data_IF_549007865806
#
_entry.id   IF_549007865806
#
_cell.length_a   1.000
_cell.length_b   1.000
_cell.length_c   1.000
_cell.angle_alpha   90.00
_cell.angle_beta   90.00
_cell.angle_gamma   90.00
#
_symmetry.space_group_name_H-M   'P 1'
#
loop_
_entity.id
_entity.type
_entity.pdbx_description
1 polymer ?
#
# COMPACT_ATOMS: atom_id res chain seq x y z
N UNK A 1 5.81 -50.64 8.54
CA UNK A 1 5.77 -48.81 9.33
C UNK A 1 7.10 -48.37 9.50
N UNK A 2 7.39 -47.27 8.99
CA UNK A 2 8.38 -46.50 9.09
C UNK A 2 8.85 -45.98 7.43
N UNK A 3 8.45 -44.21 8.00
CA UNK A 3 8.94 -43.39 6.77
C UNK A 3 8.00 -42.34 6.26
N UNK A 4 7.86 -41.29 7.48
CA UNK A 4 7.05 -40.28 7.46
C UNK A 4 6.91 -39.36 8.68
N UNK A 5 8.42 -38.90 8.67
CA UNK A 5 8.70 -38.21 9.61
C UNK A 5 10.14 -37.02 9.46
N UNK A 6 9.89 -37.11 8.20
CA UNK A 6 11.23 -35.87 7.84
C UNK A 6 11.16 -34.42 6.90
N UNK A 7 9.53 -34.43 6.62
CA UNK A 7 9.25 -33.46 5.59
C UNK A 7 8.79 -31.94 7.24
N UNK A 8 8.27 -32.76 8.39
CA UNK A 8 7.22 -31.64 8.78
C UNK A 8 8.48 -30.58 9.98
N UNK A 9 9.55 -31.44 10.22
CA UNK A 9 10.48 -30.66 10.95
C UNK A 9 10.91 -29.02 10.28
N UNK A 10 11.37 -29.42 8.93
CA UNK A 10 11.84 -28.16 8.60
C UNK A 10 10.68 -26.79 8.16
N UNK A 11 9.65 -27.12 8.31
CA UNK A 11 7.98 -26.53 7.67
C UNK A 11 8.09 -25.51 9.22
N UNK A 12 7.95 -26.44 10.08
CA UNK A 12 7.63 -25.62 11.37
C UNK A 12 8.66 -24.35 12.00
N UNK A 13 10.22 -25.01 11.58
CA UNK A 13 10.96 -23.98 11.98
C UNK A 13 11.02 -22.84 10.96
N UNK A 14 11.40 -22.73 10.27
CA UNK A 14 11.03 -21.87 8.74
C UNK A 14 9.69 -21.03 9.18
N UNK A 15 8.87 -21.26 9.98
CA UNK A 15 7.57 -20.40 9.89
C UNK A 15 8.17 -19.77 11.35
N UNK A 16 8.57 -20.56 12.49
CA UNK A 16 8.96 -19.87 13.22
C UNK A 16 9.83 -18.65 13.56
N UNK A 17 11.01 -18.91 12.84
CA UNK A 17 12.14 -17.56 12.19
C UNK A 17 11.64 -16.82 11.59
N UNK A 18 10.19 -16.59 10.37
CA UNK A 18 10.11 -15.92 9.79
C UNK A 18 8.95 -15.19 11.17
N UNK A 19 8.52 -15.68 11.81
CA UNK A 19 7.47 -14.81 12.96
C UNK A 19 8.56 -14.20 13.88
N UNK A 20 9.96 -14.44 14.20
CA UNK A 20 10.96 -14.30 14.86
C UNK A 20 11.35 -12.56 14.17
N UNK A 21 11.65 -13.30 12.93
CA UNK A 21 12.34 -11.67 12.46
C UNK A 21 11.32 -10.35 12.56
N UNK A 22 10.21 -10.59 12.20
CA UNK A 22 9.17 -10.01 12.06
C UNK A 22 8.52 -9.24 13.77
N UNK A 23 8.88 -10.27 14.50
CA UNK A 23 8.76 -9.23 15.86
C UNK A 23 9.81 -8.33 16.14
N UNK A 24 10.78 -9.17 15.71
CA UNK A 24 12.28 -8.14 16.04
C UNK A 24 12.03 -6.69 15.18
N UNK A 25 11.46 -6.85 14.02
CA UNK A 25 11.43 -5.72 13.61
C UNK A 25 10.42 -4.51 13.89
N UNK A 26 9.19 -5.52 13.79
CA UNK A 26 8.51 -4.67 14.92
C UNK A 26 8.87 -3.75 16.14
N UNK A 27 9.40 -4.50 16.79
CA UNK A 27 9.42 -4.05 18.15
C UNK A 27 10.90 -2.44 17.81
N UNK A 28 11.53 -2.96 16.90
CA UNK A 28 12.21 -1.84 16.29
C UNK A 28 12.21 -0.50 15.98
N UNK A 29 10.95 -1.04 14.91
CA UNK A 29 9.81 0.23 14.27
C UNK A 29 9.34 0.72 15.10
N UNK A 30 8.54 0.26 16.40
CA UNK A 30 8.15 0.55 17.51
C UNK A 30 8.84 1.54 18.32
N UNK A 31 10.02 1.71 17.95
CA UNK A 31 11.63 2.30 19.07
C UNK A 31 10.92 4.09 18.14
N UNK A 32 11.14 5.15 18.77
CA UNK A 32 11.05 6.42 18.53
C UNK A 32 12.19 6.50 17.28
N UNK A 33 11.46 6.71 16.41
CA UNK A 33 12.14 7.72 14.48
C UNK A 33 12.35 6.19 13.89
N UNK A 34 12.70 5.21 14.69
CA UNK A 34 13.28 3.95 13.84
C UNK A 34 12.58 3.35 12.61
N UNK A 35 11.34 3.76 12.59
CA UNK A 35 10.97 3.53 11.30
C UNK A 35 11.48 4.04 9.95
N UNK A 36 12.07 5.27 10.30
CA UNK A 36 12.94 6.27 9.10
C UNK A 36 13.78 5.56 8.51
N UNK A 37 14.09 4.00 9.44
CA UNK A 37 15.40 3.57 9.61
C UNK A 37 15.11 1.73 9.30
N UNK A 38 13.95 1.87 9.04
CA UNK A 38 13.68 0.07 8.80
C UNK A 38 14.06 -0.37 7.54
N UNK A 39 14.41 0.33 6.48
CA UNK A 39 15.69 0.20 5.72
C UNK A 39 16.80 -0.83 6.27
N UNK A 40 17.06 -0.60 6.65
CA UNK A 40 18.87 -0.52 7.58
C UNK A 40 18.46 -1.64 8.42
N UNK A 41 17.36 -2.39 9.19
CA UNK A 41 17.31 -2.89 9.80
C UNK A 41 17.25 -4.81 9.35
N UNK A 42 18.32 -5.39 10.17
CA UNK A 42 18.56 -6.89 9.54
C UNK A 42 17.22 -7.49 9.36
N UNK A 43 16.48 -7.73 10.85
CA UNK A 43 15.30 -8.66 10.60
C UNK A 43 13.86 -8.05 10.09
N UNK A 44 14.06 -6.57 9.73
CA UNK A 44 12.95 -6.27 8.84
C UNK A 44 13.12 -6.65 7.66
N UNK A 45 14.77 -6.21 6.64
CA UNK A 45 15.10 -6.53 5.87
C UNK A 45 14.27 -8.19 5.68
N UNK A 46 14.90 -9.18 6.94
CA UNK A 46 14.45 -10.88 6.57
C UNK A 46 12.66 -10.79 6.45
N UNK A 47 12.28 -10.48 7.13
CA UNK A 47 10.58 -10.13 7.37
C UNK A 47 9.67 -9.56 6.38
N UNK A 48 10.28 -8.46 5.57
CA UNK A 48 10.35 -8.35 4.42
C UNK A 48 10.25 -9.34 2.87
N UNK A 49 11.25 -10.06 3.07
CA UNK A 49 11.40 -10.94 2.19
C UNK A 49 10.79 -12.38 2.39
N UNK A 50 10.29 -12.44 3.63
CA UNK A 50 9.57 -13.34 4.03
C UNK A 50 7.89 -12.90 3.68
N UNK A 51 7.57 -11.90 3.21
CA UNK A 51 6.26 -11.54 2.80
C UNK A 51 5.57 -10.87 3.41
N UNK A 52 6.08 -10.20 4.72
CA UNK A 52 5.53 -9.69 5.62
C UNK A 52 4.45 -8.26 4.92
N UNK A 53 3.88 -7.72 4.48
CA UNK A 53 3.03 -6.63 4.38
C UNK A 53 3.14 -5.18 4.95
N UNK A 54 3.00 -5.04 6.40
CA UNK A 54 2.91 -4.16 7.22
C UNK A 54 5.10 -3.64 7.28
N UNK A 55 5.82 -4.96 7.29
CA UNK A 55 7.09 -4.26 7.14
C UNK A 55 7.33 -4.21 5.76
N UNK A 56 7.46 -4.54 4.84
CA UNK A 56 7.80 -3.98 3.90
C UNK A 56 7.15 -2.88 3.23
N UNK A 57 6.09 -2.39 4.06
CA UNK A 57 5.53 -0.79 3.77
C UNK A 57 6.52 -0.07 4.44
N UNK A 58 7.09 -0.52 5.98
CA UNK A 58 7.60 0.08 6.86
C UNK A 58 9.10 0.66 6.17
N UNK A 59 9.84 -0.49 5.52
CA UNK A 59 11.01 -0.46 4.66
C UNK A 59 10.80 0.78 3.43
N UNK A 60 10.02 0.54 2.75
CA UNK A 60 9.25 1.88 1.91
C UNK A 60 9.45 2.82 2.29
N UNK A 61 8.77 3.23 3.64
CA UNK A 61 8.21 4.45 4.02
C UNK A 61 10.29 5.20 4.57
N UNK A 62 11.06 3.94 4.77
CA UNK A 62 12.15 4.35 5.27
C UNK A 62 13.31 4.60 3.77
N UNK A 63 13.25 3.94 3.09
CA UNK A 63 14.13 5.22 1.57
C UNK A 63 13.41 6.10 1.08
N UNK A 64 11.92 6.35 0.96
CA UNK A 64 11.20 7.33 1.04
C UNK A 64 12.07 8.69 2.15
N UNK A 65 12.46 8.14 3.42
CA UNK A 65 13.09 9.06 4.22
C UNK A 65 14.25 9.96 3.72
N UNK A 66 15.07 8.66 2.88
CA UNK A 66 16.57 9.03 3.11
C UNK A 66 16.28 9.49 0.84
N UNK A 67 15.24 9.92 0.34
CA UNK A 67 14.68 10.09 -1.17
C UNK A 67 15.02 9.38 -1.94
N UNK A 68 15.52 7.50 -1.38
CA UNK A 68 15.54 6.86 -2.79
C UNK A 68 14.18 6.54 -3.13
N UNK A 69 13.71 7.03 -3.40
CA UNK A 69 11.85 6.70 -4.21
C UNK A 69 11.58 5.97 -5.19
N UNK A 70 12.82 5.28 -6.06
CA UNK A 70 12.78 4.05 -6.56
C UNK A 70 12.36 2.32 -5.39
N UNK A 71 13.51 2.98 -4.76
CA UNK A 71 13.39 1.68 -3.73
C UNK A 71 11.35 1.54 -3.25
N UNK A 72 11.61 3.11 -2.60
CA UNK A 72 10.22 3.02 -1.62
C UNK A 72 9.17 2.58 -2.69
N UNK A 73 9.17 3.13 -3.67
CA UNK A 73 7.92 2.26 -4.79
C UNK A 73 7.81 0.81 -4.60
N UNK A 74 9.15 0.35 -4.93
CA UNK A 74 9.41 -1.17 -5.23
C UNK A 74 8.92 -2.27 -3.97
N UNK A 75 8.98 -1.64 -2.68
CA UNK A 75 8.87 -1.86 -1.67
C UNK A 75 7.09 -1.85 -0.92
N UNK A 76 6.38 -0.31 -1.96
CA UNK A 76 5.28 -0.60 -1.70
C UNK A 76 4.24 -1.30 -2.50
N UNK A 77 5.23 -1.36 -3.76
CA UNK A 77 4.69 -2.66 -4.51
C UNK A 77 4.44 -4.27 -4.04
N UNK A 78 5.14 -3.98 -3.08
CA UNK A 78 5.23 -5.49 -2.46
C UNK A 78 4.17 -5.67 -1.16
N UNK A 79 4.24 -4.55 -0.61
CA UNK A 79 3.14 -4.58 0.07
C UNK A 79 1.90 -4.46 0.10
N UNK A 80 1.14 -4.06 -1.34
CA UNK A 80 0.13 -3.84 -2.13
C UNK A 80 -0.40 -5.15 -2.86
N UNK A 81 0.71 -5.64 -3.19
CA UNK A 81 0.21 -7.09 -3.54
C UNK A 81 0.60 -8.18 -3.11
N UNK A 82 1.24 -7.99 -1.44
CA UNK A 82 0.56 -8.69 -0.08
C UNK A 82 -0.70 -8.46 0.74
N UNK A 83 -1.61 -7.33 -0.27
CA UNK A 83 -2.75 -6.77 0.58
C UNK A 83 -3.07 -5.74 1.10
N UNK A 84 -1.75 -5.63 1.63
CA UNK A 84 -1.89 -4.52 2.41
C UNK A 84 -3.00 -2.75 2.32
N UNK A 85 -3.66 -2.88 2.71
CA UNK A 85 -5.05 -2.03 2.48
C UNK A 85 -4.14 -0.38 2.38
N UNK A 86 -3.61 -0.16 3.08
CA UNK A 86 -2.81 1.09 3.28
C UNK A 86 -1.81 1.51 2.21
N UNK A 87 -1.11 0.43 1.88
CA UNK A 87 -0.14 0.55 0.47
C UNK A 87 -0.88 0.55 -0.51
N UNK A 88 -1.89 0.18 -1.03
CA UNK A 88 -2.51 0.45 -2.12
C UNK A 88 -3.04 2.14 -2.35
N UNK A 89 -3.81 2.85 -1.21
CA UNK A 89 -3.18 4.47 -1.19
C UNK A 89 -2.28 5.09 -1.07
N UNK A 90 -0.54 4.78 -0.98
CA UNK A 90 0.15 5.22 -0.62
C UNK A 90 0.86 5.24 -2.01
N UNK A 91 1.04 3.67 -2.77
CA UNK A 91 1.20 3.38 -4.12
C UNK A 91 0.38 4.17 -5.45
N UNK A 92 -0.82 4.50 -5.21
CA UNK A 92 -1.39 5.30 -5.80
C UNK A 92 -1.32 6.90 -5.94
N UNK A 93 -0.30 7.25 -4.58
CA UNK A 93 -0.37 8.77 -4.70
C UNK A 93 1.24 8.37 -5.24
N UNK A 94 2.51 7.92 -5.03
CA UNK A 94 3.36 7.44 -6.22
C UNK A 94 3.60 7.10 -7.36
N UNK A 95 2.61 7.09 -8.26
CA UNK A 95 2.38 6.37 -8.88
C UNK A 95 1.38 7.70 -9.99
N UNK A 96 0.63 8.46 -9.43
CA UNK A 96 -0.37 9.09 -9.81
C UNK A 96 0.45 9.89 -10.90
N UNK A 97 1.71 10.73 -11.01
CA UNK A 97 1.97 11.78 -12.12
C UNK A 97 2.49 10.62 -13.04
N UNK A 98 3.14 9.47 -12.67
CA UNK A 98 4.22 8.72 -13.96
C UNK A 98 3.46 7.44 -14.34
N UNK A 99 2.52 7.10 -13.76
CA UNK A 99 1.94 6.18 -14.20
C UNK A 99 0.22 6.02 -13.35
N UNK A 100 -0.67 7.02 -14.36
CA UNK A 100 -1.86 7.14 -14.04
C UNK A 100 -2.73 6.23 -13.82
N UNK A 101 -2.50 5.13 -14.96
CA UNK A 101 -3.56 3.87 -15.13
C UNK A 101 -3.30 3.09 -13.78
N UNK A 102 -1.80 3.08 -13.82
CA UNK A 102 -2.14 2.21 -12.35
C UNK A 102 -1.99 2.90 -11.08
N UNK A 103 -1.80 3.91 -10.40
CA UNK A 103 -2.23 4.84 -10.00
C UNK A 103 -3.80 4.40 -9.24
N UNK A 104 -4.82 4.51 -10.47
CA UNK A 104 -6.23 4.37 -10.39
C UNK A 104 -6.48 2.79 -10.12
N UNK A 105 -6.05 2.20 -10.78
CA UNK A 105 -6.03 0.82 -10.39
C UNK A 105 -6.21 0.02 -8.67
N UNK A 106 -4.67 0.92 -8.19
CA UNK A 106 -4.45 1.12 -6.90
C UNK A 106 -5.62 1.63 -6.04
N UNK A 107 -5.59 2.79 -6.06
CA UNK A 107 -6.55 4.15 -5.40
C UNK A 107 -8.25 2.92 -5.66
N UNK A 108 -8.78 2.17 -6.64
CA UNK A 108 -9.88 1.41 -6.66
C UNK A 108 -10.09 0.29 -5.82
N UNK A 109 -8.86 -0.75 -5.26
CA UNK A 109 -8.37 -1.40 -4.44
C UNK A 109 -8.81 -0.60 -3.07
N UNK A 110 -8.53 0.16 -2.83
CA UNK A 110 -9.00 0.94 -1.89
C UNK A 110 -9.99 1.48 -1.31
N UNK A 111 -10.52 2.17 -2.56
CA UNK A 111 -11.84 2.88 -2.66
C UNK A 111 -12.52 1.53 -2.24
N UNK A 112 -12.52 -0.06 -2.85
CA UNK A 112 -13.45 -0.77 -2.74
C UNK A 112 -13.05 -1.63 -1.31
N UNK A 113 -12.47 -1.38 -0.82
CA UNK A 113 -12.12 -1.83 1.22
C UNK A 113 -12.85 -1.61 1.81
N UNK A 114 -13.37 -0.45 1.67
CA UNK A 114 -14.26 0.42 2.48
C UNK A 114 -13.92 0.88 3.76
N UNK A 115 -12.68 0.67 3.94
CA UNK A 115 -11.96 1.71 5.03
C UNK A 115 -12.21 2.59 5.02
N UNK A 116 -11.73 2.96 6.26
CA UNK A 116 -12.29 5.34 6.18
C UNK A 116 -11.71 5.89 5.84
N UNK A 117 -11.81 6.71 4.40
CA UNK A 117 -11.24 7.18 4.07
C UNK A 117 -11.23 6.74 2.60
N UNK A 118 -12.16 5.70 2.19
CA UNK A 118 -11.77 5.12 0.90
C UNK A 118 -12.84 6.55 -0.15
N UNK A 119 -13.82 7.45 0.37
CA UNK A 119 -13.98 8.03 -0.59
C UNK A 119 -12.98 9.20 -1.21
N UNK A 120 -11.60 8.88 -0.23
CA UNK A 120 -10.95 10.24 -0.96
C UNK A 120 -10.02 9.50 -2.23
N UNK A 121 -9.57 8.41 -1.91
CA UNK A 121 -9.29 7.48 -2.87
C UNK A 121 -10.44 7.62 -4.65
N UNK A 122 -11.76 7.51 -4.08
CA UNK A 122 -12.61 8.20 -5.37
C UNK A 122 -12.32 9.40 -5.78
N UNK A 123 -11.72 10.65 -5.47
CA UNK A 123 -11.39 11.75 -5.62
C UNK A 123 -10.07 11.84 -6.18
N UNK A 124 -9.18 11.39 -5.70
CA UNK A 124 -7.93 11.04 -6.52
C UNK A 124 -7.52 10.29 -7.70
N UNK A 125 -9.29 9.79 -8.22
CA UNK A 125 -9.40 9.05 -8.93
C UNK A 125 -9.84 10.28 -10.31
N UNK A 126 -10.95 10.72 -9.62
CA UNK A 126 -11.64 11.97 -10.23
C UNK A 126 -10.37 12.99 -11.17
N UNK A 127 -9.36 13.79 -10.15
CA UNK A 127 -8.28 14.17 -10.41
C UNK A 127 -7.14 13.58 -11.41
N UNK A 128 -7.53 12.44 -11.46
CA UNK A 128 -6.35 11.54 -12.49
C UNK A 128 -7.53 11.76 -14.27
N UNK A 129 -8.59 11.31 -13.66
CA UNK A 129 -9.26 11.76 -14.94
C UNK A 129 -9.89 12.93 -15.38
N UNK A 130 -9.86 13.98 -15.02
CA UNK A 130 -9.68 15.40 -15.07
C UNK A 130 -8.54 15.87 -15.95
N UNK A 131 -7.05 15.14 -15.63
CA UNK A 131 -6.30 15.35 -16.61
C UNK A 131 -6.04 14.49 -17.39
N UNK A 132 -6.48 13.39 -17.58
CA UNK A 132 -6.67 12.68 -18.99
C UNK A 132 -8.00 13.01 -19.52
N UNK A 133 -8.56 13.94 -19.25
CA UNK A 133 -9.82 14.19 -20.19
C UNK A 133 -11.02 13.20 -20.36
N UNK A 134 -10.95 12.39 -19.45
CA UNK A 134 -12.17 11.33 -19.54
C UNK A 134 -13.95 11.67 -19.08
N UNK A 135 -14.35 12.55 -19.43
CA UNK A 135 -15.75 13.28 -18.74
C UNK A 135 -16.49 12.17 -18.26
N UNK A 136 -16.68 11.44 -18.82
CA UNK A 136 -17.82 10.10 -18.12
C UNK A 136 -17.01 9.18 -17.32
N UNK A 137 -15.77 9.11 -17.19
CA UNK A 137 -14.65 8.65 -16.30
C UNK A 137 -14.81 9.61 -14.86
N UNK A 138 -15.08 10.56 -14.65
CA UNK A 138 -14.78 12.24 -14.24
C UNK A 138 -16.39 11.75 -13.00
N UNK A 139 -17.20 12.00 -14.01
CA UNK A 139 -19.11 11.89 -13.64
C UNK A 139 -19.20 10.85 -12.65
N UNK A 140 -18.85 9.62 -13.39
CA UNK A 140 -18.36 7.96 -12.30
C UNK A 140 -18.16 7.76 -11.24
N UNK A 141 -17.00 8.68 -10.98
CA UNK A 141 -16.16 8.35 -9.20
C UNK A 141 -16.50 9.98 -8.60
N UNK A 142 -17.23 10.39 -9.62
CA UNK A 142 -17.57 11.60 -8.49
C UNK A 142 -18.84 11.31 -7.79
N UNK A 143 -19.33 10.38 -8.29
CA UNK A 143 -20.83 9.89 -7.77
C UNK A 143 -20.47 9.16 -6.30
N UNK A 144 -19.35 7.97 -6.67
CA UNK A 144 -18.98 7.14 -5.61
C UNK A 144 -18.15 7.80 -4.68
N UNK A 145 -17.24 9.27 -5.35
CA UNK A 145 -16.99 9.97 -3.98
C UNK A 145 -17.90 10.51 -2.95
N UNK A 146 -19.07 11.38 -3.60
CA UNK A 146 -20.29 11.56 -2.62
C UNK A 146 -21.15 10.55 -2.28
N UNK A 147 -21.49 9.20 -2.32
CA UNK A 147 -21.88 8.24 -1.73
C UNK A 147 -20.95 8.05 -0.40
N UNK A 148 -19.58 8.14 -0.27
CA UNK A 148 -19.11 7.89 0.84
C UNK A 148 -19.01 9.37 1.81
N UNK A 149 -18.52 9.05 2.80
CA UNK A 149 -18.32 10.06 4.16
C UNK A 149 -17.45 10.76 3.83
N UNK A 150 -16.75 10.85 2.61
CA UNK A 150 -15.48 11.81 2.60
C UNK A 150 -16.08 13.27 2.41
N UNK A 151 -16.28 14.27 3.15
CA UNK A 151 -16.14 15.34 3.14
C UNK A 151 -16.03 16.80 1.79
N UNK A 152 -14.71 15.86 1.83
CA UNK A 152 -13.72 16.68 0.44
C UNK A 152 -14.04 16.28 -1.14
N UNK A 153 -15.32 15.88 -1.21
CA UNK A 153 -15.86 15.99 -2.54
C UNK A 153 -16.78 17.77 -2.94
N UNK A 154 -15.86 18.20 -3.46
CA UNK A 154 -16.48 19.52 -3.62
C UNK A 154 -17.53 19.48 -5.08
N UNK A 155 -19.06 19.47 -4.96
CA UNK A 155 -19.62 19.56 -5.54
C UNK A 155 -19.68 20.15 -6.90
N UNK A 156 -19.06 21.76 -7.22
CA UNK A 156 -18.85 22.15 -8.09
C UNK A 156 -17.98 21.46 -9.53
N UNK A 157 -17.33 20.08 -8.91
CA UNK A 157 -16.39 19.73 -10.11
C UNK A 157 -17.61 19.12 -11.77
N UNK A 158 -18.68 19.05 -11.58
CA UNK A 158 -19.75 18.29 -12.73
C UNK A 158 -19.89 19.83 -13.33
N UNK A 159 -20.13 20.95 -13.01
CA UNK A 159 -20.52 21.98 -13.49
C UNK A 159 -19.28 22.40 -14.67
N UNK A 160 -17.93 21.59 -14.70
CA UNK A 160 -16.57 21.87 -15.84
C UNK A 160 -17.17 20.25 -16.81
N UNK A 161 -17.67 19.18 -16.40
CA UNK A 161 -17.88 18.31 -17.31
C UNK A 161 -19.06 17.99 -18.35
N UNK A 162 -20.61 18.72 -17.86
CA UNK A 162 -21.87 19.38 -18.54
C UNK A 162 -21.43 20.34 -19.80
#
# INVERSE_FOLDING_TARGET
>A
MKFLALVIINFISVQCIASENSQECIDFISANENYKKAHLNKSCQLAALDGNPSIQYSIGMGYGYEGLHDLEEEYYRLAANSGLISAYLTLGHTLSKNEPWEAIYWYQRYYYSKVDGYGYAAFRIVDIFEKLNKPQQVELWWERCLESPYQGCKEDVIKRVR
#
